data_IF_772787176572
#
_entry.id   IF_772787176572
#
_cell.length_a   1.000
_cell.length_b   1.000
_cell.length_c   1.000
_cell.angle_alpha   90.00
_cell.angle_beta   90.00
_cell.angle_gamma   90.00
#
_symmetry.space_group_name_H-M   'P 1'
#
loop_
_entity.id
_entity.type
_entity.pdbx_description
1 polymer ?
#
# COMPACT_ATOMS: atom_id res chain seq x y z
N UNK A 1 23.88 -21.14 -26.08
CA UNK A 1 23.81 -21.40 -24.74
C UNK A 1 22.06 -22.61 -24.68
N UNK A 2 22.16 -23.14 -24.18
CA UNK A 2 20.74 -24.75 -24.45
C UNK A 2 19.90 -23.55 -23.57
N UNK A 3 18.65 -23.47 -24.04
CA UNK A 3 17.46 -22.80 -24.00
C UNK A 3 17.26 -22.84 -22.28
N UNK A 4 17.57 -24.22 -21.72
CA UNK A 4 17.11 -24.77 -20.70
C UNK A 4 18.26 -24.09 -19.56
N UNK A 5 19.58 -24.07 -20.20
CA UNK A 5 20.49 -23.47 -19.55
C UNK A 5 20.32 -21.88 -19.43
N UNK A 6 19.81 -21.29 -20.61
CA UNK A 6 19.43 -19.48 -20.32
C UNK A 6 18.06 -19.37 -19.38
N UNK A 7 17.37 -20.29 -19.11
CA UNK A 7 16.29 -20.30 -18.25
C UNK A 7 16.70 -20.42 -16.42
N UNK A 8 17.84 -21.43 -16.57
CA UNK A 8 18.19 -21.37 -15.24
C UNK A 8 19.13 -20.68 -14.80
N UNK A 9 20.00 -20.34 -15.42
CA UNK A 9 20.67 -19.05 -15.21
C UNK A 9 20.00 -17.32 -15.23
N UNK A 10 19.17 -17.38 -16.26
CA UNK A 10 18.08 -16.31 -15.71
C UNK A 10 17.24 -16.33 -14.15
N UNK A 11 16.76 -17.22 -14.15
CA UNK A 11 16.50 -17.80 -12.62
C UNK A 11 17.58 -17.95 -11.44
N UNK A 12 19.04 -17.60 -11.68
CA UNK A 12 19.69 -17.76 -11.19
C UNK A 12 19.78 -16.65 -10.80
N UNK A 13 19.98 -15.69 -11.86
CA UNK A 13 20.33 -14.01 -11.89
C UNK A 13 19.49 -13.53 -11.25
N UNK A 14 17.90 -13.77 -11.49
CA UNK A 14 16.76 -13.08 -11.19
C UNK A 14 17.00 -13.20 -8.99
N UNK A 15 17.36 -14.98 -8.89
CA UNK A 15 17.32 -15.00 -7.53
C UNK A 15 18.44 -14.78 -6.36
N UNK A 16 19.57 -14.66 -7.20
CA UNK A 16 20.89 -14.52 -6.62
C UNK A 16 21.68 -13.29 -6.89
N UNK A 17 21.38 -12.76 -7.98
CA UNK A 17 21.87 -11.36 -8.44
C UNK A 17 21.73 -9.89 -7.58
N UNK A 18 22.60 -9.87 -6.25
CA UNK A 18 23.45 -9.01 -6.28
C UNK A 18 23.26 -7.43 -6.52
N UNK A 19 22.29 -6.89 -5.41
CA UNK A 19 21.97 -5.28 -4.94
C UNK A 19 20.35 -5.44 -4.31
N UNK A 20 20.22 -4.54 -3.50
CA UNK A 20 19.14 -4.78 -2.20
C UNK A 20 18.26 -5.47 -2.81
N UNK A 21 17.95 -6.58 -2.70
CA UNK A 21 16.48 -6.87 -2.52
C UNK A 21 16.48 -7.71 -1.23
N UNK A 22 15.50 -7.63 -0.26
CA UNK A 22 15.25 -7.47 1.58
C UNK A 22 14.57 -8.76 1.61
N UNK A 23 14.54 -10.12 0.23
CA UNK A 23 13.95 -10.72 0.57
C UNK A 23 14.78 -12.43 -0.60
N UNK A 24 15.17 -13.36 0.23
CA UNK A 24 15.70 -14.58 -0.25
C UNK A 24 14.74 -14.75 -1.77
N UNK A 25 13.91 -14.41 -2.02
CA UNK A 25 12.83 -15.10 -2.87
C UNK A 25 12.23 -14.22 -4.17
N UNK A 26 12.97 -12.78 -4.33
CA UNK A 26 12.27 -11.43 -4.74
C UNK A 26 13.32 -11.35 -6.45
N UNK A 27 14.48 -11.69 -5.98
CA UNK A 27 15.23 -10.79 -7.44
C UNK A 27 15.35 -9.35 -7.49
N UNK A 28 14.36 -8.63 -6.92
CA UNK A 28 14.11 -6.91 -7.11
C UNK A 28 15.43 -6.37 -5.79
N UNK A 29 15.06 -5.09 -6.55
CA UNK A 29 16.50 -4.40 -6.51
C UNK A 29 16.29 -2.81 -6.39
N UNK A 30 16.26 -2.27 -5.45
CA UNK A 30 15.45 -0.56 -5.67
C UNK A 30 16.86 0.07 -5.88
N UNK A 31 18.09 -0.32 -5.99
CA UNK A 31 19.28 0.30 -6.77
C UNK A 31 19.18 0.58 -8.16
N UNK A 32 18.41 -0.35 -8.77
CA UNK A 32 18.47 -0.74 -9.74
C UNK A 32 16.89 -0.35 -10.62
N UNK A 33 16.22 0.46 -10.16
CA UNK A 33 14.92 1.09 -10.17
C UNK A 33 15.23 2.87 -10.85
N UNK A 34 15.15 3.02 -12.44
CA UNK A 34 15.45 4.31 -12.58
C UNK A 34 14.31 5.65 -12.11
N UNK A 35 15.30 6.99 -12.17
CA UNK A 35 14.80 7.95 -11.44
C UNK A 35 14.10 8.03 -10.28
N UNK A 36 14.97 7.14 -9.46
CA UNK A 36 15.05 7.29 -8.02
C UNK A 36 16.14 7.41 -7.32
N UNK A 37 16.09 8.08 -6.27
CA UNK A 37 18.24 8.79 -5.82
C UNK A 37 17.55 7.53 -4.34
N UNK A 38 19.32 7.16 -4.35
CA UNK A 38 19.36 6.59 -2.73
C UNK A 38 18.77 7.33 -1.84
N UNK A 39 19.27 8.76 -1.48
CA UNK A 39 18.28 9.03 -0.28
C UNK A 39 16.71 8.97 -0.67
N UNK A 40 16.36 8.87 -1.48
CA UNK A 40 15.03 8.92 -1.71
C UNK A 40 14.36 7.07 -1.06
N UNK A 41 15.30 5.97 -1.25
CA UNK A 41 15.24 4.69 -0.84
C UNK A 41 15.53 4.81 1.02
N UNK A 42 16.15 5.97 1.46
CA UNK A 42 16.66 5.95 2.70
C UNK A 42 14.88 6.61 3.38
N UNK A 43 14.10 7.48 2.67
CA UNK A 43 13.13 7.82 3.14
C UNK A 43 12.06 6.84 2.79
N UNK A 44 11.63 5.86 1.96
CA UNK A 44 11.09 4.85 2.00
C UNK A 44 11.38 3.68 3.06
N UNK A 45 12.21 3.53 3.74
CA UNK A 45 12.68 2.77 4.83
C UNK A 45 12.26 3.22 5.82
N UNK A 46 12.24 4.63 6.05
CA UNK A 46 11.98 5.18 7.20
C UNK A 46 10.34 5.18 7.29
N UNK A 47 9.76 5.03 6.02
CA UNK A 47 8.40 5.74 6.64
C UNK A 47 7.75 3.92 6.90
N UNK A 48 8.61 2.87 5.97
CA UNK A 48 8.24 1.94 6.37
C UNK A 48 8.23 1.33 8.01
N UNK A 49 9.84 1.76 8.53
CA UNK A 49 9.99 1.33 9.95
C UNK A 49 8.72 2.20 10.32
N UNK A 50 8.62 3.62 10.14
CA UNK A 50 7.19 4.13 11.24
C UNK A 50 5.83 3.54 11.41
N UNK A 51 5.39 2.74 10.24
CA UNK A 51 4.73 2.23 9.86
C UNK A 51 4.54 0.80 10.57
N UNK A 52 5.87 0.46 10.60
CA UNK A 52 6.17 -1.20 12.02
C UNK A 52 5.78 -0.72 13.03
N UNK A 53 6.51 0.09 13.69
CA UNK A 53 6.57 0.79 14.72
C UNK A 53 5.29 0.99 15.82
N UNK A 54 4.43 1.41 14.75
CA UNK A 54 2.70 1.61 15.17
C UNK A 54 2.23 0.36 15.15
N UNK A 55 2.53 -0.85 15.30
CA UNK A 55 2.24 -2.31 14.93
C UNK A 55 0.47 -2.60 14.84
N UNK A 56 0.28 -1.91 13.53
CA UNK A 56 -0.87 -2.15 13.08
C UNK A 56 -1.34 -3.84 12.97
N UNK A 57 -0.55 -4.77 12.73
CA UNK A 57 -0.89 -6.39 12.49
C UNK A 57 -1.73 -6.72 14.13
N UNK A 58 -1.17 -6.23 15.41
CA UNK A 58 -1.84 -6.21 16.56
C UNK A 58 -3.15 -6.25 16.16
N UNK A 59 -3.82 -5.32 15.69
CA UNK A 59 -5.34 -4.51 15.54
C UNK A 59 -6.08 -4.91 14.54
N UNK A 60 -5.08 -4.68 12.92
CA UNK A 60 -5.59 -5.05 11.62
C UNK A 60 -5.54 -6.41 11.32
N UNK A 61 -6.08 -7.23 10.96
CA UNK A 61 -6.08 -8.98 10.36
C UNK A 61 -6.39 -8.75 9.30
N UNK A 62 -5.67 -9.77 8.65
CA UNK A 62 -5.89 -10.13 6.97
C UNK A 62 -7.50 -10.55 6.31
N UNK A 63 -7.90 -9.54 5.69
CA UNK A 63 -9.40 -9.30 5.38
C UNK A 63 -9.89 -7.59 5.58
N UNK A 64 -9.34 -7.11 6.65
CA UNK A 64 -9.59 -5.56 6.56
C UNK A 64 -8.66 -5.02 4.95
N UNK A 65 -9.86 -4.69 4.00
CA UNK A 65 -9.85 -3.80 3.39
C UNK A 65 -9.85 -2.02 3.04
N UNK A 66 -8.86 -1.59 2.53
CA UNK A 66 -8.73 -0.05 2.56
C UNK A 66 -9.18 0.46 1.12
N UNK A 67 -9.80 1.48 1.02
CA UNK A 67 -9.76 2.18 0.01
C UNK A 67 -8.50 3.06 0.09
N UNK A 68 -7.84 3.54 -0.90
CA UNK A 68 -6.69 4.73 -0.96
C UNK A 68 -6.86 5.89 -2.32
N UNK A 69 -6.66 6.84 -1.78
CA UNK A 69 -6.68 7.64 -2.80
C UNK A 69 -5.43 8.87 -2.40
N UNK A 70 -4.29 9.14 -3.61
CA UNK A 70 -3.76 9.45 -2.96
C UNK A 70 -3.89 11.23 -4.25
N UNK A 71 -3.50 11.95 -4.23
CA UNK A 71 -3.91 13.24 -5.11
C UNK A 71 -5.45 13.23 -5.98
N UNK A 72 -4.64 13.65 -6.94
CA UNK A 72 -5.78 13.91 -8.05
C UNK A 72 -5.40 12.41 -9.10
N UNK A 73 -6.04 11.95 -9.74
CA UNK A 73 -5.76 11.10 -10.77
C UNK A 73 -5.20 11.89 -11.79
N UNK A 74 -5.60 13.08 -12.27
CA UNK A 74 -4.23 13.36 -13.04
C UNK A 74 -2.23 13.55 -12.48
N UNK A 75 -2.15 13.42 -11.63
CA UNK A 75 -1.04 13.45 -10.57
C UNK A 75 -0.34 12.40 -11.33
N UNK A 76 -0.62 11.16 -11.77
CA UNK A 76 -0.44 9.76 -12.20
C UNK A 76 -0.20 10.22 -13.78
N UNK A 77 0.83 9.41 -14.27
CA UNK A 77 0.79 9.12 -15.27
C UNK A 77 0.28 7.62 -15.61
N UNK A 78 -1.35 8.59 -16.72
CA UNK A 78 -2.19 7.47 -17.31
C UNK A 78 -3.51 8.11 -16.78
N UNK A 79 -3.32 9.32 -15.53
CA UNK A 79 -4.31 9.65 -15.20
C UNK A 79 -5.47 8.86 -14.53
N UNK A 80 -4.58 8.19 -13.78
CA UNK A 80 -5.03 7.04 -12.82
C UNK A 80 -4.65 6.58 -11.94
N UNK A 81 -5.14 6.28 -10.43
CA UNK A 81 -4.38 6.14 -9.37
C UNK A 81 -4.12 4.41 -9.51
N UNK A 82 -2.78 4.44 -8.99
CA UNK A 82 -1.88 3.06 -9.77
C UNK A 82 -2.74 2.11 -8.97
N UNK A 83 -3.30 2.27 -7.32
CA UNK A 83 -3.10 1.53 -6.73
C UNK A 83 -4.52 1.32 -5.85
N UNK A 84 -5.55 2.08 -5.89
CA UNK A 84 -7.08 2.48 -5.17
C UNK A 84 -7.21 1.39 -3.90
N UNK A 85 -6.26 0.37 -3.30
CA UNK A 85 -7.03 -0.56 -2.34
C UNK A 85 -5.98 -1.36 -1.88
N UNK A 86 -5.60 -1.44 -0.70
CA UNK A 86 -4.86 -2.08 0.21
C UNK A 86 -5.20 -2.69 1.28
N UNK A 87 -3.99 -3.66 1.06
CA UNK A 87 -4.56 -4.86 2.79
C UNK A 87 -3.21 -5.39 3.59
N UNK A 88 -3.71 -5.40 4.80
CA UNK A 88 -2.76 -6.11 5.80
C UNK A 88 -2.64 -7.31 4.98
N UNK A 89 -1.49 -8.24 5.62
CA UNK A 89 -1.64 -9.27 5.92
C UNK A 89 -0.43 -9.70 6.83
N UNK A 90 -0.62 -11.29 7.25
CA UNK A 90 0.13 -11.77 8.36
C UNK A 90 -0.66 -11.42 9.70
N UNK A 91 -0.13 -11.39 10.88
CA UNK A 91 -0.49 -11.36 12.06
C UNK A 91 -1.08 -12.87 12.83
N UNK A 92 -1.50 -13.61 12.43
CA UNK A 92 -1.73 -15.16 12.66
C UNK A 92 -0.46 -15.95 12.62
N UNK A 93 0.74 -15.22 12.67
CA UNK A 93 1.95 -16.61 12.37
C UNK A 93 2.81 -16.33 11.15
N UNK A 94 2.03 -15.67 10.19
CA UNK A 94 2.73 -15.49 8.78
C UNK A 94 3.31 -14.07 8.93
N UNK A 95 4.29 -14.56 7.60
CA UNK A 95 4.87 -13.07 7.12
C UNK A 95 3.83 -11.75 7.57
N UNK A 96 4.66 -10.44 7.75
CA UNK A 96 3.83 -9.24 8.08
C UNK A 96 3.80 -8.72 6.84
N UNK A 97 3.03 -7.74 6.33
CA UNK A 97 3.17 -6.70 5.36
C UNK A 97 1.32 -6.03 4.74
N UNK A 98 2.12 -5.25 3.49
CA UNK A 98 0.52 -4.74 2.99
C UNK A 98 1.02 -5.12 1.50
N UNK A 99 -0.23 -5.62 0.96
CA UNK A 99 -0.82 -5.53 -0.18
C UNK A 99 -1.38 -4.66 -0.73
N UNK A 100 -1.11 -4.21 -1.87
CA UNK A 100 -1.36 -2.82 -2.49
C UNK A 100 -2.16 -3.54 -4.06
N UNK A 101 -3.28 -3.38 -4.46
CA UNK A 101 -4.33 -3.68 -5.49
C UNK A 101 -4.73 -2.62 -6.42
N UNK A 102 -4.34 -3.00 -8.02
CA UNK A 102 -5.39 -2.71 -8.97
C UNK A 102 -6.84 -2.26 -9.28
N UNK A 103 -7.46 -3.07 -8.27
CA UNK A 103 -8.52 -3.29 -7.91
C UNK A 103 -9.06 -3.57 -7.00
N UNK A 104 -10.60 -3.12 -5.76
CA UNK A 104 -10.92 -3.86 -4.90
C UNK A 104 -11.32 -5.77 -5.62
N UNK A 105 -11.68 -6.13 -6.88
CA UNK A 105 -11.90 -7.35 -6.79
C UNK A 105 -10.79 -7.94 -6.66
N UNK A 106 -9.55 -7.82 -7.16
CA UNK A 106 -8.05 -8.34 -6.76
C UNK A 106 -7.82 -8.49 -5.68
N UNK A 107 -7.90 -7.30 -4.64
CA UNK A 107 -8.12 -7.42 -3.47
C UNK A 107 -9.22 -8.50 -2.84
N UNK A 108 -10.24 -8.36 -2.98
CA UNK A 108 -11.62 -9.55 -2.53
C UNK A 108 -10.92 -11.15 -3.12
N UNK A 109 -10.06 -11.03 -4.09
CA UNK A 109 -10.20 -12.22 -4.41
C UNK A 109 -8.91 -13.04 -3.54
N UNK A 110 -7.78 -12.21 -3.24
CA UNK A 110 -6.65 -11.97 -2.96
C UNK A 110 -7.69 -12.69 -0.82
N UNK A 111 -8.41 -12.12 -0.37
CA UNK A 111 -8.72 -12.46 0.75
C UNK A 111 -9.75 -13.69 1.28
N UNK A 112 -10.05 -14.04 0.05
CA UNK A 112 -10.57 -15.77 -0.24
C UNK A 112 -9.39 -17.23 -0.08
N UNK A 113 -7.90 -16.66 -0.32
CA UNK A 113 -6.58 -17.20 -0.71
C UNK A 113 -6.27 -16.83 0.55
N UNK A 114 -5.76 -17.71 1.49
CA UNK A 114 -5.20 -17.69 3.09
C UNK A 114 -3.42 -18.01 2.36
N UNK A 115 -3.42 -17.84 1.55
CA UNK A 115 -1.61 -17.92 1.20
C UNK A 115 -1.33 -17.28 -0.08
N UNK A 116 0.14 -16.60 -0.14
CA UNK A 116 0.63 -16.08 -0.98
C UNK A 116 0.77 -16.75 -1.89
N UNK A 117 0.97 -18.21 -2.42
CA UNK A 117 0.91 -19.18 -3.30
C UNK A 117 -0.55 -19.17 -4.21
N UNK A 118 -1.60 -18.70 -3.63
CA UNK A 118 -2.73 -18.61 -4.30
C UNK A 118 -3.37 -17.55 -5.05
N UNK A 119 -2.56 -15.83 -4.98
CA UNK A 119 -2.78 -14.98 -6.12
C UNK A 119 -3.70 -15.43 -7.40
N UNK A 120 -4.17 -14.71 -8.28
CA UNK A 120 -5.24 -14.78 -8.95
C UNK A 120 -3.86 -14.62 -9.99
N UNK A 121 -4.14 -15.64 -11.39
CA UNK A 121 -3.24 -15.80 -12.17
C UNK A 121 -3.01 -14.40 -12.79
N UNK A 122 -1.98 -13.76 -13.73
CA UNK A 122 -1.70 -12.58 -14.30
C UNK A 122 -1.69 -11.06 -13.30
N UNK A 123 -2.69 -11.61 -11.98
CA UNK A 123 -2.47 -10.00 -11.34
C UNK A 123 -1.51 -9.22 -10.32
N UNK A 124 -0.73 -8.44 -10.83
CA UNK A 124 0.43 -7.52 -9.70
C UNK A 124 -0.28 -6.97 -8.46
N UNK A 125 0.51 -7.29 -7.87
CA UNK A 125 0.33 -6.42 -6.28
C UNK A 125 1.42 -6.34 -6.35
N UNK A 126 1.78 -4.76 -5.85
CA UNK A 126 2.65 -4.09 -4.77
C UNK A 126 2.95 -4.34 -3.08
N UNK A 127 3.90 -4.91 -3.20
CA UNK A 127 3.88 -5.71 -1.81
C UNK A 127 4.99 -4.76 -0.67
N UNK A 128 4.61 -4.40 0.35
CA UNK A 128 5.87 -4.12 1.14
C UNK A 128 5.39 -4.88 2.35
N UNK A 129 6.75 -6.41 2.57
CA UNK A 129 6.99 -7.71 3.46
C UNK A 129 8.10 -6.87 4.52
N UNK A 130 7.84 -7.55 5.84
CA UNK A 130 8.31 -7.14 7.05
C UNK A 130 9.37 -8.14 7.32
N UNK A 131 10.39 -8.30 6.77
CA UNK A 131 11.03 -9.97 7.09
C UNK A 131 12.34 -10.11 8.18
N UNK A 132 12.41 -10.59 9.06
CA UNK A 132 13.33 -10.61 9.84
C UNK A 132 14.87 -10.91 9.39
N UNK A 133 16.00 -10.24 10.19
CA UNK A 133 16.90 -10.44 9.82
C UNK A 133 18.08 -11.81 9.54
N UNK A 134 16.93 -12.36 10.21
CA UNK A 134 17.50 -14.17 10.32
C UNK A 134 17.47 -15.02 8.46
N UNK A 135 16.55 -14.00 8.11
CA UNK A 135 16.43 -14.24 6.11
C UNK A 135 17.37 -13.69 5.16
N UNK A 136 17.59 -12.80 5.63
CA UNK A 136 18.08 -11.51 5.02
C UNK A 136 19.80 -12.23 4.46
N UNK A 137 20.21 -12.29 3.78
CA UNK A 137 21.59 -12.22 3.17
C UNK A 137 22.89 -11.51 3.54
N UNK A 138 23.88 -11.71 3.78
CA UNK A 138 25.03 -10.96 4.42
C UNK A 138 25.52 -9.87 3.64
N UNK A 139 25.07 -9.91 2.64
CA UNK A 139 25.44 -8.90 1.65
C UNK A 139 23.94 -7.00 1.93
N UNK A 140 23.02 -8.21 2.17
CA UNK A 140 21.53 -7.31 2.35
C UNK A 140 22.03 -6.84 3.65
N UNK A 141 22.00 -7.54 4.95
CA UNK A 141 22.60 -7.02 5.96
C UNK A 141 23.53 -5.71 5.90
N UNK A 142 24.42 -5.97 5.39
CA UNK A 142 25.72 -5.18 5.53
C UNK A 142 25.58 -3.84 5.01
N UNK A 143 24.38 -3.77 3.67
CA UNK A 143 23.90 -2.62 3.10
C UNK A 143 22.87 -1.78 3.81
N UNK A 144 22.22 -2.34 4.28
CA UNK A 144 21.19 -1.60 5.39
C UNK A 144 21.66 -1.39 6.47
N UNK A 145 22.36 -2.06 6.93
CA UNK A 145 23.42 -1.50 8.12
C UNK A 145 24.58 0.35 7.51
N UNK A 146 24.97 -0.24 6.41
CA UNK A 146 26.15 0.87 5.62
C UNK A 146 24.85 1.76 5.47
N UNK A 147 23.88 1.99 5.11
CA UNK A 147 22.48 3.09 4.59
C UNK A 147 21.62 3.92 5.83
N UNK A 148 22.10 3.22 7.05
CA UNK A 148 21.27 3.29 8.37
C UNK A 148 20.09 2.91 7.86
N UNK A 149 19.54 2.07 7.82
CA UNK A 149 18.03 1.50 6.87
C UNK A 149 17.06 1.00 8.12
N UNK A 150 18.33 0.59 9.25
CA UNK A 150 17.73 0.01 10.68
C UNK A 150 16.26 0.44 11.26
N UNK A 151 15.06 -0.04 11.45
CA UNK A 151 14.07 0.35 12.48
C UNK A 151 14.39 0.10 13.58
N UNK A 152 14.96 1.29 13.88
CA UNK A 152 15.89 1.35 14.96
C UNK A 152 15.07 0.74 16.64
N UNK A 153 13.59 -0.08 16.42
CA UNK A 153 13.69 -0.97 17.38
C UNK A 153 13.29 -2.24 17.02
N UNK A 154 14.13 -3.25 15.86
CA UNK A 154 13.57 -4.28 15.45
C UNK A 154 14.76 -4.89 14.29
N UNK A 155 14.28 -6.16 14.47
CA UNK A 155 15.53 -7.44 13.88
C UNK A 155 15.31 -7.30 12.67
N UNK A 156 13.78 -6.40 11.89
CA UNK A 156 12.92 -6.72 10.72
C UNK A 156 12.92 -5.87 9.60
N UNK A 157 13.22 -6.10 8.44
CA UNK A 157 13.30 -5.00 7.43
C UNK A 157 12.33 -5.13 6.54
N UNK A 158 12.18 -3.76 5.52
CA UNK A 158 10.71 -3.85 4.71
C UNK A 158 11.37 -4.32 3.25
N UNK A 159 10.85 -5.13 2.46
CA UNK A 159 10.95 -5.60 1.33
C UNK A 159 9.36 -4.99 0.63
N UNK A 160 10.19 -4.00 -0.82
CA UNK A 160 9.35 -3.54 -1.67
C UNK A 160 9.67 -3.81 -2.93
N UNK A 161 8.85 -4.75 -3.09
CA UNK A 161 8.51 -5.59 -4.60
C UNK A 161 6.95 -5.63 -5.22
N UNK A 162 7.32 -5.56 -6.85
CA UNK A 162 5.83 -6.03 -7.05
C UNK A 162 5.97 -7.92 -7.84
N UNK A 163 4.73 -8.50 -6.80
CA UNK A 163 4.60 -9.93 -7.42
C UNK A 163 3.56 -10.36 -8.32
N UNK A 164 3.84 -11.19 -9.13
CA UNK A 164 2.60 -11.43 -10.19
C UNK A 164 2.64 -12.64 -10.08
N UNK A 165 1.85 -13.69 -10.22
CA UNK A 165 1.57 -14.71 -10.24
C UNK A 165 1.27 -15.36 -11.97
N UNK A 166 2.30 -16.13 -12.39
CA UNK A 166 1.77 -16.70 -13.64
C UNK A 166 1.26 -17.68 -14.44
N UNK A 167 0.71 -18.11 -15.07
CA UNK A 167 -0.50 -18.70 -15.14
C UNK A 167 0.07 -20.60 -14.58
N UNK A 168 1.49 -20.33 -15.24
CA UNK A 168 2.17 -21.71 -14.51
C UNK A 168 1.85 -21.80 -13.39
N UNK A 169 1.26 -20.84 -12.16
CA UNK A 169 1.18 -21.18 -10.89
C UNK A 169 2.91 -20.62 -10.05
N UNK A 170 3.60 -20.59 -10.85
CA UNK A 170 5.34 -19.89 -10.21
C UNK A 170 4.72 -18.22 -10.05
N UNK A 171 5.74 -17.85 -8.88
CA UNK A 171 5.88 -16.21 -8.61
C UNK A 171 6.60 -15.48 -9.49
N UNK A 172 6.04 -14.40 -10.13
CA UNK A 172 7.45 -13.67 -10.64
C UNK A 172 7.14 -12.19 -9.84
N UNK A 173 8.47 -11.80 -9.82
CA UNK A 173 8.97 -10.71 -9.24
C UNK A 173 9.53 -9.51 -10.06
N UNK A 174 9.09 -8.30 -9.93
CA UNK A 174 10.16 -7.20 -10.37
C UNK A 174 10.07 -5.89 -9.81
N UNK A 175 11.07 -5.08 -10.14
CA UNK A 175 11.29 -3.94 -9.49
C UNK A 175 9.95 -3.01 -9.06
N UNK A 176 9.61 -2.02 -8.61
CA UNK A 176 8.62 -1.28 -8.59
C UNK A 176 8.72 -0.23 -9.32
N UNK A 177 8.09 0.75 -10.30
CA UNK A 177 8.24 1.89 -10.91
C UNK A 177 8.64 3.21 -9.66
N UNK A 178 8.95 4.26 -10.52
CA UNK A 178 9.37 5.27 -10.04
C UNK A 178 8.53 6.09 -9.12
N UNK A 179 6.81 5.52 -9.72
CA UNK A 179 5.74 6.17 -9.42
C UNK A 179 4.70 5.53 -8.55
N UNK A 180 5.18 3.54 -8.60
CA UNK A 180 4.73 2.87 -7.93
C UNK A 180 5.37 3.30 -6.06
N UNK A 181 6.77 3.75 -6.12
CA UNK A 181 7.49 3.82 -5.12
C UNK A 181 6.81 4.78 -4.15
N UNK A 182 6.63 6.37 -5.55
CA UNK A 182 5.90 7.49 -4.67
C UNK A 182 4.74 6.98 -3.65
N UNK A 183 3.64 6.23 -4.90
CA UNK A 183 2.44 6.01 -4.57
C UNK A 183 2.50 4.88 -2.85
N UNK A 184 3.61 4.37 -2.92
CA UNK A 184 3.88 3.52 -1.08
C UNK A 184 4.36 4.13 -0.38
N UNK A 185 4.87 5.32 -0.39
CA UNK A 185 5.53 6.15 0.47
C UNK A 185 4.77 7.08 0.77
N UNK A 186 3.43 7.83 -0.07
CA UNK A 186 2.64 8.22 0.35
C UNK A 186 1.30 7.74 1.04
N UNK A 187 1.45 6.33 0.92
CA UNK A 187 0.22 5.27 1.34
C UNK A 187 1.01 5.18 3.02
N UNK A 188 2.04 4.75 3.20
CA UNK A 188 2.69 4.59 3.99
C UNK A 188 2.67 5.38 5.25
N UNK A 189 2.98 6.36 4.74
CA UNK A 189 3.07 7.81 5.78
C UNK A 189 1.55 8.19 6.17
N UNK A 190 0.59 7.61 5.52
CA UNK A 190 -0.81 8.31 5.84
C UNK A 190 -1.36 6.97 6.74
N UNK A 191 -1.31 5.91 6.11
CA UNK A 191 -1.67 4.90 7.21
C UNK A 191 -1.28 4.83 8.42
N UNK A 192 -0.17 4.76 8.61
CA UNK A 192 0.93 5.19 9.66
C UNK A 192 0.45 6.06 11.01
N UNK A 193 -0.29 7.19 10.21
CA UNK A 193 -1.31 8.16 11.49
C UNK A 193 -2.70 7.49 11.11
N UNK A 194 -2.96 7.47 10.09
CA UNK A 194 -4.75 6.48 10.59
C UNK A 194 -5.20 5.59 10.88
N UNK A 195 -4.25 4.49 10.66
CA UNK A 195 -4.57 3.44 11.47
C UNK A 195 -4.97 3.29 12.75
N UNK A 196 -4.03 4.23 13.72
CA UNK A 196 -4.44 3.92 14.99
C UNK A 196 -5.81 4.58 15.32
N UNK A 197 -6.23 5.26 14.71
CA UNK A 197 -7.52 5.97 14.94
C UNK A 197 -9.14 5.47 14.71
N UNK A 198 -8.53 3.95 13.88
CA UNK A 198 -9.85 3.26 13.72
C UNK A 198 -10.42 2.62 15.17
N UNK A 199 -12.16 2.81 15.28
CA UNK A 199 -12.65 2.62 16.14
C UNK A 199 -13.03 1.09 15.98
N UNK A 200 -13.14 0.36 17.15
CA UNK A 200 -14.16 -1.29 17.13
C UNK A 200 -15.21 -0.92 17.09
N UNK A 201 -16.08 -1.62 16.23
CA UNK A 201 -17.69 -1.58 16.47
C UNK A 201 -17.81 -2.75 17.92
N UNK A 202 -18.16 -2.02 18.69
CA UNK A 202 -18.77 -2.69 20.03
C UNK A 202 -17.69 -3.09 21.03
N UNK A 203 -17.65 -3.50 22.10
CA UNK A 203 -17.41 -3.72 23.59
C UNK A 203 -16.33 -5.25 22.89
N UNK A 204 -15.76 -5.17 22.20
CA UNK A 204 -15.16 -6.73 21.67
C UNK A 204 -13.84 -7.45 22.19
N UNK A 205 -14.27 -7.06 23.74
CA UNK A 205 -13.62 -8.19 24.53
C UNK A 205 -14.13 -9.48 24.49
N UNK A 206 -13.40 -10.40 23.49
CA UNK A 206 -14.17 -11.95 23.38
C UNK A 206 -14.72 -12.34 22.27
N UNK A 207 -14.19 -13.16 21.46
CA UNK A 207 -13.89 -14.60 21.16
C UNK A 207 -13.27 -14.77 19.91
N UNK A 208 -12.11 -15.85 20.60
CA UNK A 208 -10.98 -16.29 19.45
C UNK A 208 -12.27 -16.66 18.26
N UNK A 209 -11.64 -16.18 16.86
CA UNK A 209 -12.16 -16.75 15.98
C UNK A 209 -13.13 -15.31 14.93
N UNK A 210 -13.63 -14.77 15.48
CA UNK A 210 -14.37 -13.60 15.19
C UNK A 210 -13.43 -12.59 14.54
N UNK A 211 -13.34 -11.94 13.02
CA UNK A 211 -12.95 -10.93 12.55
C UNK A 211 -13.34 -8.95 13.46
N UNK A 212 -12.01 -8.45 13.39
CA UNK A 212 -12.25 -7.74 14.94
C UNK A 212 -13.06 -6.78 13.49
N UNK A 213 -14.61 -5.95 13.70
CA UNK A 213 -15.13 -5.23 12.47
C UNK A 213 -14.88 -3.51 13.47
N UNK A 214 -13.87 -2.76 12.16
CA UNK A 214 -14.06 -1.29 12.73
C UNK A 214 -14.86 -0.34 12.09
N UNK A 215 -15.14 0.08 12.99
CA UNK A 215 -16.56 1.29 12.70
C UNK A 215 -16.23 1.91 10.87
N UNK A 216 -16.97 2.39 9.54
CA UNK A 216 -16.81 3.01 8.37
C UNK A 216 -16.07 4.11 8.73
N UNK A 217 -14.93 4.01 8.29
CA UNK A 217 -13.89 5.33 8.52
C UNK A 217 -13.21 5.76 7.26
N UNK A 218 -13.47 7.58 7.17
CA UNK A 218 -12.50 7.90 6.21
C UNK A 218 -11.81 9.14 6.38
N UNK A 219 -10.63 9.35 6.43
CA UNK A 219 -9.94 10.40 7.05
C UNK A 219 -9.10 10.39 5.74
N UNK A 220 -8.97 11.74 5.38
CA UNK A 220 -7.86 12.37 4.45
C UNK A 220 -7.01 13.23 5.47
N UNK A 221 -5.52 12.76 5.19
CA UNK A 221 -4.24 13.70 5.98
C UNK A 221 -3.53 14.11 4.95
N UNK A 222 -2.39 15.27 5.06
CA UNK A 222 -1.59 15.69 4.45
C UNK A 222 -0.25 14.77 4.36
N UNK A 223 0.52 14.33 3.73
CA UNK A 223 1.43 14.15 3.50
C UNK A 223 2.49 14.84 2.46
N UNK A 224 3.73 15.31 3.26
CA UNK A 224 4.90 15.93 2.91
C UNK A 224 5.59 15.07 2.04
N UNK A 225 5.69 15.65 0.65
CA UNK A 225 6.79 14.59 -0.32
C UNK A 225 8.26 15.24 0.21
N UNK A 226 9.48 14.16 0.56
CA UNK A 226 10.30 13.87 0.84
C UNK A 226 11.52 15.05 -0.06
N UNK A 227 12.13 15.49 0.70
CA UNK A 227 13.02 16.42 -0.26
C UNK A 227 13.64 15.90 -1.81
N UNK A 228 13.83 14.73 -1.10
CA UNK A 228 14.62 13.67 -2.87
C UNK A 228 13.40 13.64 -4.04
N UNK A 229 12.47 13.95 -3.91
CA UNK A 229 11.77 13.91 -5.05
C UNK A 229 11.36 15.26 -5.83
N UNK A 230 10.95 15.07 -7.09
CA UNK A 230 10.56 16.51 -7.68
C UNK A 230 9.37 16.91 -6.51
N UNK A 231 8.72 18.48 -6.15
CA UNK A 231 7.33 18.39 -5.18
C UNK A 231 8.07 18.40 -4.18
N UNK A 232 9.42 18.69 -3.72
CA UNK A 232 9.72 18.51 -2.18
C UNK A 232 9.33 19.59 -1.89
N UNK A 233 9.00 19.22 -0.32
CA UNK A 233 7.97 20.09 0.60
C UNK A 233 6.55 19.88 0.20
N UNK A 234 6.03 20.40 -1.20
CA UNK A 234 4.44 19.84 -1.12
C UNK A 234 3.82 18.63 -0.66
N UNK A 235 2.66 19.12 -0.20
CA UNK A 235 1.69 18.35 0.62
C UNK A 235 0.85 17.76 -0.48
N UNK A 236 0.65 16.26 -0.44
CA UNK A 236 -0.23 15.56 -0.83
C UNK A 236 -1.29 15.06 0.02
N UNK A 237 -2.65 15.30 -0.76
CA UNK A 237 -3.78 15.03 0.03
C UNK A 237 -3.72 13.41 -0.16
N UNK A 238 -3.81 12.47 1.14
CA UNK A 238 -3.75 11.02 1.11
C UNK A 238 -5.04 10.79 1.86
N UNK A 239 -6.18 10.25 1.13
CA UNK A 239 -7.61 9.75 1.89
C UNK A 239 -7.42 8.21 2.20
N UNK A 240 -7.89 7.46 3.04
CA UNK A 240 -7.78 6.30 3.44
C UNK A 240 -9.11 6.34 3.70
N UNK A 241 -9.62 5.03 3.71
CA UNK A 241 -11.45 4.62 4.03
C UNK A 241 -11.46 3.04 4.71
N UNK A 242 -12.14 2.56 5.08
CA UNK A 242 -12.58 1.33 5.53
C UNK A 242 -13.53 1.34 5.93
N UNK A 243 -14.44 0.35 5.26
CA UNK A 243 -14.43 -0.66 3.94
C UNK A 243 -14.01 0.23 2.88
N UNK A 244 -13.15 -0.52 1.76
CA UNK A 244 -13.30 0.41 0.50
C UNK A 244 -14.96 0.56 0.04
N UNK A 245 -15.60 1.38 -0.48
CA UNK A 245 -16.52 1.99 -0.74
C UNK A 245 -16.99 3.01 -1.98
N UNK A 246 -16.71 2.83 -2.76
CA UNK A 246 -17.57 3.89 -3.95
C UNK A 246 -18.19 4.80 -3.79
N UNK A 247 -19.20 4.44 -2.93
CA UNK A 247 -20.30 5.32 -2.64
C UNK A 247 -20.22 6.67 -1.90
N UNK A 248 -19.05 6.97 -0.69
CA UNK A 248 -18.95 7.73 0.12
C UNK A 248 -18.24 9.08 -1.13
N UNK A 249 -18.14 8.87 -2.45
CA UNK A 249 -17.45 9.98 -3.04
C UNK A 249 -17.92 11.02 -3.55
N UNK A 250 -19.48 10.27 -3.97
CA UNK A 250 -20.28 11.22 -4.73
C UNK A 250 -20.97 11.82 -3.70
N UNK A 251 -21.20 11.66 -2.66
CA UNK A 251 -22.03 12.93 -1.77
C UNK A 251 -21.47 13.68 -1.33
N UNK A 252 -20.11 13.68 -1.43
CA UNK A 252 -19.11 15.02 -0.60
C UNK A 252 -18.95 16.14 -2.13
N UNK A 253 -19.01 15.81 -3.42
CA UNK A 253 -18.98 16.00 -4.35
C UNK A 253 -20.49 16.92 -5.04
N UNK A 254 -21.34 16.00 -4.55
CA UNK A 254 -22.86 16.63 -4.52
C UNK A 254 -23.40 17.41 -3.81
N UNK A 255 -22.16 17.73 -2.88
CA UNK A 255 -22.62 18.97 -1.83
C UNK A 255 -22.15 20.31 -2.16
N UNK A 256 -20.96 20.44 -3.34
CA UNK A 256 -20.15 21.29 -3.90
C UNK A 256 -21.20 22.01 -5.08
N UNK A 257 -22.33 21.52 -5.24
CA UNK A 257 -23.26 22.14 -6.04
C UNK A 257 -24.61 23.25 -5.41
N UNK A 258 -24.23 24.34 -5.30
CA UNK A 258 -25.54 25.19 -4.91
C UNK A 258 -25.74 25.46 -6.12
N UNK A 259 -26.34 25.13 -6.71
CA UNK A 259 -27.00 25.64 -7.91
C UNK A 259 -28.33 24.81 -8.11
N UNK A 260 -29.30 24.91 -7.39
CA UNK A 260 -30.79 24.49 -7.53
C UNK A 260 -31.15 24.91 -6.46
N UNK A 261 -31.73 26.00 -5.70
CA UNK A 261 -32.88 25.73 -5.34
C UNK A 261 -32.72 27.61 -4.97
N UNK A 262 -33.82 28.16 -5.87
CA UNK A 262 -34.19 29.75 -5.88
C UNK A 262 -35.51 29.77 -6.40
N UNK A 263 -36.40 28.42 -6.07
CA UNK A 263 -37.80 28.64 -6.75
C UNK A 263 -38.17 30.28 -6.03
N UNK A 264 -38.34 31.59 -6.15
CA UNK A 264 -39.04 32.70 -6.26
C UNK A 264 -40.67 31.88 -6.20
N UNK A 265 -41.42 31.79 -5.18
CA UNK A 265 -42.96 31.97 -4.96
C UNK A 265 -42.94 33.35 -4.31
N UNK A 266 -43.56 33.67 -6.02
CA UNK A 266 -44.19 34.93 -5.79
C UNK A 266 -45.38 35.02 -4.65
N UNK A 267 -45.73 35.69 -3.80
CA UNK A 267 -46.84 35.96 -3.36
C UNK A 267 -48.28 36.01 -3.65
N UNK A 268 -48.99 35.33 -3.77
CA UNK A 268 -50.63 35.94 -4.43
C UNK A 268 -51.01 36.88 -3.50
N UNK A 269 -51.04 37.81 -3.92
CA UNK A 269 -52.10 39.04 -3.44
C UNK A 269 -53.36 38.16 -3.59
N UNK A 270 -54.12 38.39 -2.41
CA UNK A 270 -55.77 38.85 -1.66
C UNK A 270 -55.62 39.26 -0.64
N UNK A 271 -56.31 40.62 -0.96
CA UNK A 271 -56.80 40.53 -0.07
C UNK A 271 -58.02 42.02 -0.07
N UNK A 272 -59.73 41.74 -0.24
CA UNK A 272 -60.13 42.71 -0.44
C UNK A 272 -60.73 43.69 -0.11
N UNK A 273 -61.01 44.81 -0.58
CA UNK A 273 -61.87 45.86 -0.15
C UNK A 273 -62.90 46.59 -1.09
#
# INVERSE_FOLDING_TARGET
>A
MDLHLKDLFTRFQEQFSAGPSLGPSSGTCLLRVDGISTAFIKSLFRAAAALFRTEPWKRIRPGHLFGVRIGKDFDWPGKKQPFPCAQFIGGEGGDLGVHLFKSQADALNMTSCLREANLPANVEVLRVMFFPESVLLPTTKRMIKSLSLDAADGDVFPVIDVARRASSGSLRFRNPTADELRYVFAFMKAITLVHPLLQWVGNAMSRVGRLIEFEPFVETVDVQWPPELPRAGELVAVTILHPPSQDYLEKKMNLQNPAQEAKYVEPLDEEKS
#
